data_IF_645643103300
#
_entry.id   IF_645643103300
#
_cell.length_a   1.000
_cell.length_b   1.000
_cell.length_c   1.000
_cell.angle_alpha   90.00
_cell.angle_beta   90.00
_cell.angle_gamma   90.00
#
_symmetry.space_group_name_H-M   'P 1'
#
loop_
_entity.id
_entity.type
_entity.pdbx_description
1 polymer ?
#
# COMPACT_ATOMS: atom_id res chain seq x y z
N UNK A 1 -11.38 -43.69 7.05
CA UNK A 1 -9.95 -44.48 6.49
C UNK A 1 -9.84 -44.34 5.13
N UNK A 2 -9.08 -44.00 4.67
CA UNK A 2 -8.86 -43.55 2.91
C UNK A 2 -8.41 -44.99 2.59
N UNK A 3 -9.36 -45.30 1.35
CA UNK A 3 -9.16 -46.69 0.17
C UNK A 3 -7.63 -46.72 0.02
N UNK A 4 -6.92 -45.52 -0.39
CA UNK A 4 -5.68 -45.66 -0.66
C UNK A 4 -4.42 -46.23 0.14
N UNK A 5 -4.75 -46.27 1.52
CA UNK A 5 -4.11 -47.09 2.89
C UNK A 5 -4.55 -48.38 2.53
N UNK A 6 -5.71 -49.13 2.61
CA UNK A 6 -5.98 -50.40 1.94
C UNK A 6 -5.47 -50.87 0.73
N UNK A 7 -5.21 -50.37 -0.37
CA UNK A 7 -4.45 -50.95 -1.42
C UNK A 7 -3.11 -51.13 -1.30
N UNK A 8 -2.35 -50.63 -0.25
CA UNK A 8 -0.72 -50.19 0.49
C UNK A 8 -1.31 -51.77 0.75
N UNK A 9 -1.98 -52.33 1.73
CA UNK A 9 -2.05 -53.30 2.75
C UNK A 9 -2.32 -54.80 1.81
N UNK A 10 -2.78 -54.62 0.57
CA UNK A 10 -3.00 -55.69 -0.32
C UNK A 10 -1.86 -56.46 -1.38
N UNK A 11 -0.78 -57.13 -0.25
CA UNK A 11 0.25 -57.28 -1.30
C UNK A 11 1.62 -57.55 -0.49
N UNK A 12 1.90 -57.06 0.61
CA UNK A 12 3.13 -56.42 1.33
C UNK A 12 3.12 -57.94 2.43
N UNK A 13 3.85 -58.23 2.71
CA UNK A 13 4.73 -59.97 3.26
C UNK A 13 5.12 -59.46 4.18
N UNK A 14 5.74 -58.37 4.78
CA UNK A 14 6.21 -57.60 5.71
C UNK A 14 5.73 -56.54 6.32
N UNK A 15 5.61 -56.57 7.88
CA UNK A 15 5.17 -55.20 8.73
C UNK A 15 6.11 -54.30 8.04
N UNK A 16 7.36 -53.99 8.15
CA UNK A 16 8.78 -53.23 7.46
C UNK A 16 8.41 -52.53 6.01
N UNK A 17 7.72 -53.74 5.14
CA UNK A 17 7.34 -53.36 3.61
C UNK A 17 6.30 -52.62 3.61
N UNK A 18 5.10 -52.98 4.90
CA UNK A 18 4.27 -52.04 4.88
C UNK A 18 4.36 -50.58 5.01
N UNK A 19 5.10 -50.37 6.19
CA UNK A 19 6.00 -49.38 6.84
C UNK A 19 6.39 -48.82 5.88
N UNK A 20 7.29 -49.09 5.08
CA UNK A 20 7.88 -48.58 3.92
C UNK A 20 6.74 -47.72 2.68
N UNK A 21 6.06 -48.84 1.83
CA UNK A 21 4.63 -48.61 1.44
C UNK A 21 4.27 -47.18 1.69
N UNK A 22 3.64 -46.84 3.14
CA UNK A 22 3.06 -45.64 4.21
C UNK A 22 3.92 -44.79 3.64
N UNK A 23 5.20 -44.99 4.25
CA UNK A 23 5.72 -43.61 4.53
C UNK A 23 6.22 -43.29 2.97
N UNK A 24 6.33 -43.72 2.05
CA UNK A 24 6.48 -43.42 0.71
C UNK A 24 5.64 -42.60 0.25
N UNK A 25 4.37 -43.16 0.47
CA UNK A 25 2.83 -42.71 -0.18
C UNK A 25 2.25 -41.18 0.52
N UNK A 26 2.87 -41.15 2.17
CA UNK A 26 2.03 -40.27 2.82
C UNK A 26 3.97 -39.03 2.20
N UNK A 27 4.65 -38.91 2.37
CA UNK A 27 5.67 -38.00 1.97
C UNK A 27 5.50 -37.46 0.32
N UNK A 28 4.75 -38.45 -0.54
CA UNK A 28 4.28 -37.87 -2.33
C UNK A 28 2.75 -37.25 -1.31
N UNK A 29 2.21 -37.57 -0.39
CA UNK A 29 0.90 -36.67 -0.17
C UNK A 29 1.02 -35.03 0.26
N UNK A 30 2.36 -35.35 1.71
CA UNK A 30 2.47 -34.12 2.41
C UNK A 30 3.25 -33.38 1.31
N UNK A 31 4.34 -33.68 -0.02
CA UNK A 31 4.69 -32.82 -0.83
C UNK A 31 4.01 -32.13 -1.49
N UNK A 32 2.79 -32.94 -2.27
CA UNK A 32 1.31 -32.58 -2.45
C UNK A 32 0.96 -31.11 -2.25
N UNK A 33 0.41 -31.62 -0.52
CA UNK A 33 -0.09 -30.98 0.05
C UNK A 33 0.55 -29.53 0.35
N UNK A 34 1.69 -29.34 0.46
CA UNK A 34 2.70 -27.93 0.63
C UNK A 34 2.37 -27.37 -0.29
N UNK A 35 2.80 -28.30 -2.00
CA UNK A 35 2.56 -27.51 -2.82
C UNK A 35 1.44 -27.03 -3.13
N UNK A 36 0.00 -27.65 -3.20
CA UNK A 36 -0.78 -26.92 -3.30
C UNK A 36 -1.20 -25.89 -1.81
N UNK A 37 -1.31 -25.80 -1.26
CA UNK A 37 -0.95 -24.61 0.00
C UNK A 37 -0.51 -23.45 -0.06
N UNK A 38 1.04 -23.88 -0.77
CA UNK A 38 1.77 -22.66 -1.39
C UNK A 38 1.31 -22.05 -2.46
N UNK A 39 0.84 -22.93 -3.61
CA UNK A 39 -0.37 -22.08 -4.63
C UNK A 39 -1.53 -21.32 -3.84
N UNK A 40 -2.03 -21.68 -3.07
CA UNK A 40 -3.14 -20.87 -2.89
C UNK A 40 -2.94 -19.80 -2.10
N UNK A 41 -1.70 -19.98 -1.17
CA UNK A 41 -1.09 -18.67 -0.36
C UNK A 41 -1.03 -17.61 -1.54
N UNK A 42 0.13 -17.82 -2.81
CA UNK A 42 0.31 -17.41 -3.44
C UNK A 42 -1.01 -16.85 -4.53
N UNK A 43 -1.90 -17.53 -4.82
CA UNK A 43 -3.58 -16.74 -5.01
C UNK A 43 -3.97 -15.97 -4.22
N UNK A 44 -3.87 -16.10 -3.05
CA UNK A 44 -4.81 -15.22 -2.41
C UNK A 44 -4.73 -13.71 -2.56
N UNK A 45 -5.35 -12.77 -3.03
CA UNK A 45 -5.56 -11.42 -3.24
C UNK A 45 -6.88 -10.69 -2.44
N UNK A 46 -6.64 -9.36 -2.36
CA UNK A 46 -7.60 -8.64 -1.43
C UNK A 46 -8.56 -8.83 -2.51
N UNK A 47 -8.54 -8.35 -3.36
CA UNK A 47 -9.70 -8.09 -4.34
C UNK A 47 -10.63 -7.62 -4.15
N UNK A 48 -12.12 -7.67 -4.04
CA UNK A 48 -13.03 -7.28 -3.09
C UNK A 48 -13.03 -7.58 -1.93
N UNK A 49 -12.68 -9.06 -1.06
CA UNK A 49 -12.90 -9.24 0.35
C UNK A 49 -12.66 -8.56 1.29
N UNK A 50 -13.40 -8.14 2.39
CA UNK A 50 -12.70 -7.33 3.39
C UNK A 50 -11.31 -7.87 3.75
N UNK A 51 -10.21 -7.25 4.21
CA UNK A 51 -9.35 -7.49 4.62
C UNK A 51 -8.74 -8.29 6.31
N UNK A 52 -9.71 -8.19 6.60
CA UNK A 52 -9.91 -9.41 8.01
C UNK A 52 -9.84 -10.25 7.07
N UNK A 53 -11.09 -10.92 6.78
CA UNK A 53 -10.83 -12.10 6.27
C UNK A 53 -9.80 -12.60 5.16
N UNK A 54 -9.13 -12.06 4.35
CA UNK A 54 -8.30 -11.49 3.14
C UNK A 54 -6.80 -12.19 4.19
N UNK A 55 -6.25 -11.02 5.71
CA UNK A 55 -5.55 -11.74 6.03
C UNK A 55 -5.51 -13.01 7.34
N UNK A 56 -6.85 -12.99 7.76
CA UNK A 56 -7.49 -14.64 8.33
C UNK A 56 -6.87 -15.69 7.18
N UNK A 57 -7.48 -15.51 5.77
CA UNK A 57 -7.16 -16.50 5.44
C UNK A 57 -5.48 -17.19 4.79
N UNK A 58 -4.76 -15.78 4.72
CA UNK A 58 -3.43 -15.96 4.67
C UNK A 58 -2.99 -17.12 5.61
N UNK A 59 -3.13 -16.23 7.06
CA UNK A 59 -2.69 -16.79 8.42
C UNK A 59 -2.94 -18.50 8.31
N UNK A 60 -4.16 -18.77 7.84
CA UNK A 60 -4.46 -19.94 8.19
C UNK A 60 -3.66 -21.10 6.94
N UNK A 61 -3.61 -20.21 6.34
CA UNK A 61 -2.11 -21.36 5.47
C UNK A 61 -0.82 -20.83 6.10
N UNK A 62 -0.69 -20.03 5.92
CA UNK A 62 0.65 -19.92 6.69
C UNK A 62 0.80 -21.11 8.37
N UNK A 63 0.24 -20.78 8.88
CA UNK A 63 -0.47 -22.29 9.93
C UNK A 63 -0.32 -23.59 9.51
N UNK A 64 -1.07 -23.91 8.62
CA UNK A 64 -1.80 -25.21 7.77
C UNK A 64 0.02 -25.50 7.10
N UNK A 65 0.82 -24.87 6.70
CA UNK A 65 2.08 -24.95 6.10
C UNK A 65 3.15 -25.32 7.18
N UNK A 66 2.81 -24.54 8.10
CA UNK A 66 4.13 -24.89 9.53
C UNK A 66 3.64 -26.27 10.05
N UNK A 67 2.33 -26.46 10.00
CA UNK A 67 1.93 -27.83 10.40
C UNK A 67 2.18 -29.23 9.52
N UNK A 68 2.64 -28.86 7.79
CA UNK A 68 3.16 -29.57 7.13
C UNK A 68 4.38 -30.04 7.11
N UNK A 69 5.10 -28.87 7.85
CA UNK A 69 6.40 -29.34 7.67
C UNK A 69 7.67 -27.96 7.05
N UNK A 70 6.63 -27.04 6.64
CA UNK A 70 7.00 -25.98 5.90
C UNK A 70 6.46 -24.44 6.50
N UNK A 71 7.77 -23.97 7.09
CA UNK A 71 7.83 -23.15 7.45
C UNK A 71 8.04 -21.86 6.86
N UNK A 72 6.67 -20.82 6.86
CA UNK A 72 7.34 -19.77 5.76
C UNK A 72 7.78 -18.45 7.41
N UNK A 73 8.75 -18.02 6.20
CA UNK A 73 9.57 -16.76 7.04
C UNK A 73 8.59 -15.79 7.39
N UNK A 74 8.48 -15.09 8.36
CA UNK A 74 7.56 -14.05 8.26
C UNK A 74 7.72 -12.56 7.56
N UNK A 75 9.08 -12.31 7.36
CA UNK A 75 8.99 -11.24 6.00
C UNK A 75 8.35 -11.69 4.72
N UNK A 76 8.62 -13.21 4.59
CA UNK A 76 8.09 -13.50 3.46
C UNK A 76 6.71 -13.38 3.22
N UNK A 77 5.95 -13.85 4.63
CA UNK A 77 4.37 -13.84 5.06
C UNK A 77 4.02 -11.87 4.40
N UNK A 78 4.75 -11.01 5.24
CA UNK A 78 4.23 -9.95 5.47
C UNK A 78 4.39 -9.39 3.67
N UNK A 79 5.27 -9.77 3.06
CA UNK A 79 5.58 -9.73 1.76
C UNK A 79 4.48 -10.06 0.52
N UNK A 80 4.27 -11.19 1.15
CA UNK A 80 3.16 -11.70 0.32
C UNK A 80 1.35 -11.38 0.53
N UNK A 81 1.85 -11.06 1.41
CA UNK A 81 -0.02 -9.91 1.77
C UNK A 81 0.16 -8.69 0.98
N UNK A 82 1.11 -7.98 1.20
CA UNK A 82 1.44 -6.38 0.70
C UNK A 82 1.37 -6.57 -0.89
N UNK A 83 1.78 -7.86 -1.46
CA UNK A 83 2.20 -7.84 -3.04
C UNK A 83 0.56 -8.33 -3.59
N UNK A 84 -0.16 -8.57 -2.30
CA UNK A 84 -1.68 -8.85 -2.82
C UNK A 84 -3.12 -7.73 -2.31
N UNK A 85 -2.31 -7.01 -2.50
CA UNK A 85 -2.68 -5.78 -1.95
C UNK A 85 -3.57 -4.62 -3.62
N UNK A 86 -4.27 -3.95 -3.26
CA UNK A 86 -4.74 -3.01 -4.39
C UNK A 86 -4.17 -1.88 -4.65
N UNK A 87 -4.33 -1.27 -5.92
CA UNK A 87 -3.27 0.30 -5.79
C UNK A 87 -3.92 1.26 -4.95
N UNK A 88 -4.50 1.12 -4.50
CA UNK A 88 -5.41 2.51 -3.46
C UNK A 88 -4.18 1.92 -2.09
N UNK A 89 -4.15 0.76 -1.87
CA UNK A 89 -3.15 0.60 -0.94
C UNK A 89 -1.65 0.86 -0.72
N UNK A 90 -1.21 1.71 -2.18
CA UNK A 90 0.14 1.95 -2.26
C UNK A 90 0.60 3.17 -1.31
N UNK A 91 0.11 3.73 -0.95
CA UNK A 91 0.49 4.24 0.34
C UNK A 91 1.09 3.99 1.93
N UNK A 92 0.65 2.86 1.97
CA UNK A 92 0.42 1.99 3.31
C UNK A 92 1.35 1.02 3.40
N UNK A 93 2.19 0.49 2.09
CA UNK A 93 2.28 -0.77 1.92
C UNK A 93 3.71 0.43 1.71
N UNK A 94 4.04 1.53 1.45
CA UNK A 94 5.38 1.53 1.34
C UNK A 94 5.87 2.65 2.99
N UNK A 95 4.44 2.73 3.49
CA UNK A 95 5.17 2.84 5.24
C UNK A 95 5.36 1.67 5.83
N UNK A 96 4.74 0.78 5.21
CA UNK A 96 5.03 -0.96 6.45
C UNK A 96 6.63 -0.84 5.65
N UNK A 97 6.68 -0.89 4.82
CA UNK A 97 7.92 -1.37 3.45
C UNK A 97 9.61 -0.11 4.73
N UNK A 98 8.84 0.79 5.28
CA UNK A 98 10.31 1.30 5.14
C UNK A 98 10.73 1.43 6.99
N UNK A 99 9.70 0.33 7.19
CA UNK A 99 9.78 0.06 8.48
C UNK A 99 10.29 -1.89 8.42
N UNK A 100 11.67 -1.68 9.82
CA UNK A 100 12.95 -2.89 9.43
C UNK A 100 11.69 -3.98 10.54
N UNK A 101 10.97 -3.88 11.31
CA UNK A 101 10.48 -5.02 11.58
C UNK A 101 8.92 -4.51 12.18
N UNK A 102 8.05 -5.51 11.21
CA UNK A 102 6.23 -5.43 11.97
C UNK A 102 6.10 -6.51 12.21
N UNK A 103 5.03 -6.53 13.77
CA UNK A 103 4.50 -7.67 13.74
C UNK A 103 3.39 -7.79 12.84
N UNK A 104 3.32 -9.04 12.81
CA UNK A 104 1.97 -9.70 12.33
C UNK A 104 0.47 -8.96 12.81
N UNK A 105 0.76 -8.53 14.03
CA UNK A 105 -0.31 -7.86 14.62
C UNK A 105 -0.66 -6.31 13.94
N UNK A 106 0.78 -5.74 14.47
CA UNK A 106 0.71 -4.63 13.96
C UNK A 106 0.24 -4.06 12.54
N UNK A 107 0.54 -5.59 11.35
CA UNK A 107 0.24 -5.36 10.01
C UNK A 107 -1.19 -5.07 10.07
N UNK A 108 -1.69 -6.35 10.85
CA UNK A 108 -2.77 -6.29 10.74
C UNK A 108 -3.94 -4.97 11.08
N UNK A 109 -3.64 -4.92 12.44
CA UNK A 109 -4.73 -2.99 12.43
C UNK A 109 -4.02 -2.07 11.73
N UNK A 110 -2.97 -2.18 11.02
CA UNK A 110 -2.67 -1.10 10.18
C UNK A 110 -3.29 -1.26 9.25
N UNK A 111 -3.65 -2.19 8.38
CA UNK A 111 -4.16 -2.52 7.47
C UNK A 111 -5.41 -2.41 7.72
N UNK A 112 -6.30 -3.01 8.36
CA UNK A 112 -7.33 -2.96 8.67
C UNK A 112 -8.43 -1.44 9.03
N UNK A 113 -7.26 -0.83 9.76
CA UNK A 113 -7.56 0.80 10.06
C UNK A 113 -7.32 1.73 8.71
N UNK A 114 -6.67 1.07 8.30
CA UNK A 114 -6.46 2.19 6.37
C UNK A 114 -7.70 1.17 5.90
N UNK A 115 -8.51 0.80 5.60
CA UNK A 115 -9.39 0.28 5.10
C UNK A 115 -10.83 1.00 5.39
N UNK A 116 -10.86 0.88 6.63
CA UNK A 116 -11.83 1.71 7.79
C UNK A 116 -11.69 3.55 7.02
N UNK A 117 -10.59 3.78 6.86
CA UNK A 117 -10.75 5.50 5.79
C UNK A 117 -10.94 5.51 4.67
N UNK A 118 -10.03 4.10 3.89
CA UNK A 118 -10.67 4.42 2.53
C UNK A 118 -12.24 4.06 2.36
N UNK A 119 -12.59 3.05 2.77
CA UNK A 119 -14.42 3.29 2.90
C UNK A 119 -14.91 4.28 3.25
N UNK A 120 -14.38 5.49 4.36
CA UNK A 120 -14.72 6.88 4.74
C UNK A 120 -14.84 7.58 3.67
N UNK A 121 -13.35 7.84 2.93
CA UNK A 121 -12.86 8.54 1.72
C UNK A 121 -13.86 7.94 0.71
N UNK A 122 -14.33 6.87 0.05
CA UNK A 122 -15.15 6.53 -0.86
C UNK A 122 -16.38 6.84 -0.83
N UNK A 123 -17.22 6.78 0.45
CA UNK A 123 -18.55 7.33 0.96
C UNK A 123 -18.58 8.82 0.77
N UNK A 124 -17.59 9.66 1.13
CA UNK A 124 -17.47 10.93 1.02
C UNK A 124 -17.45 11.11 -0.50
N UNK A 125 -16.67 11.11 -1.44
CA UNK A 125 -16.57 11.24 -2.82
C UNK A 125 -17.61 10.52 -3.08
N UNK A 126 -18.40 9.75 -2.98
CA UNK A 126 -19.97 9.20 -3.78
C UNK A 126 -20.96 10.26 -3.17
N UNK A 127 -20.91 10.95 -1.93
CA UNK A 127 -21.48 12.13 -1.52
C UNK A 127 -21.84 13.07 -2.22
N UNK A 128 -20.06 13.84 -2.60
CA UNK A 128 -19.56 14.60 -3.62
C UNK A 128 -20.13 14.48 -5.11
N UNK A 129 -20.33 13.46 -5.54
CA UNK A 129 -20.27 13.10 -7.01
C UNK A 129 -21.08 13.42 -7.89
N UNK A 130 -22.37 13.69 -7.09
CA UNK A 130 -23.99 14.14 -7.61
C UNK A 130 -23.96 15.79 -7.37
N UNK A 131 -23.03 16.98 -7.13
CA UNK A 131 -22.69 17.70 -7.27
C UNK A 131 -22.75 18.44 -8.55
N UNK A 132 -24.01 18.43 -8.93
CA UNK A 132 -24.07 19.32 -10.39
C UNK A 132 -23.52 20.68 -10.39
N UNK A 133 -21.81 20.95 -10.77
CA UNK A 133 -21.24 22.10 -11.09
C UNK A 133 -22.27 22.97 -11.98
N UNK A 134 -23.88 23.51 -11.56
CA UNK A 134 -23.98 24.65 -12.08
C UNK A 134 -23.56 26.01 -11.83
N UNK A 135 -22.70 26.13 -12.87
CA UNK A 135 -22.52 28.00 -12.89
C UNK A 135 -22.11 28.81 -11.79
N UNK A 136 -20.50 28.82 -11.36
CA UNK A 136 -19.89 29.95 -10.47
C UNK A 136 -20.36 31.55 -11.75
N UNK A 137 -21.30 32.12 -11.14
CA UNK A 137 -21.70 33.73 -11.81
C UNK A 137 -20.22 34.17 -11.79
N UNK A 138 -19.54 34.14 -12.70
CA UNK A 138 -18.24 35.23 -12.48
C UNK A 138 -18.42 36.62 -12.95
N UNK A 139 -19.34 36.72 -12.34
CA UNK A 139 -20.10 38.39 -13.45
C UNK A 139 -19.56 39.10 -11.80
N UNK A 140 -19.07 39.10 -10.73
CA UNK A 140 -18.73 39.75 -9.66
C UNK A 140 -17.68 39.61 -8.67
N UNK A 141 -16.53 39.16 -9.42
CA UNK A 141 -14.86 38.88 -8.83
C UNK A 141 -13.99 40.05 -9.77
N UNK A 142 -14.73 41.16 -9.70
CA UNK A 142 -13.59 42.28 -10.25
C UNK A 142 -12.35 42.75 -9.80
N UNK A 143 -11.17 41.96 -9.71
CA UNK A 143 -9.81 42.16 -9.10
C UNK A 143 -8.68 43.45 -9.07
N UNK A 144 -8.94 44.15 -10.07
CA UNK A 144 -8.16 45.21 -10.45
C UNK A 144 -9.30 46.52 -10.78
N UNK A 145 -9.99 47.09 -9.73
CA UNK A 145 -10.25 48.55 -9.43
C UNK A 145 -9.34 49.44 -9.03
N UNK A 146 -8.37 50.30 -10.08
CA UNK A 146 -7.67 51.02 -10.05
C UNK A 146 -7.52 51.92 -8.89
N UNK A 147 -6.60 52.02 -7.65
CA UNK A 147 -6.24 53.09 -7.01
C UNK A 147 -5.10 53.34 -8.23
N UNK A 148 -5.59 54.92 -8.56
CA UNK A 148 -4.82 56.22 -9.13
C UNK A 148 -5.00 56.55 -7.30
N UNK A 149 -3.10 56.35 -7.77
CA UNK A 149 -2.68 56.89 -6.38
C UNK A 149 -2.79 58.43 -7.00
N UNK A 150 -3.35 59.67 -6.80
CA UNK A 150 -2.75 60.76 -7.32
C UNK A 150 -1.27 60.95 -6.38
N UNK A 151 -0.53 61.32 -7.02
CA UNK A 151 0.85 61.89 -6.41
C UNK A 151 0.41 63.39 -6.44
N UNK A 152 0.21 64.16 -5.06
CA UNK A 152 0.30 65.23 -5.04
C UNK A 152 1.52 65.78 -4.73
N UNK A 153 1.95 66.44 -5.08
CA UNK A 153 3.36 67.16 -5.49
C UNK A 153 4.18 67.28 -4.26
N UNK A 154 5.87 66.91 -4.28
CA UNK A 154 6.55 67.25 -3.29
C UNK A 154 7.60 68.42 -4.52
N UNK A 155 7.37 69.39 -4.63
CA UNK A 155 8.18 70.67 -5.08
C UNK A 155 9.26 70.64 -3.87
N UNK A 156 10.27 70.07 -4.53
CA UNK A 156 11.90 70.46 -3.76
C UNK A 156 13.03 70.62 -4.72
N UNK A 157 13.74 71.96 -5.27
CA UNK A 157 14.50 72.86 -5.35
C UNK A 157 15.45 71.84 -5.78
N UNK A 158 15.93 71.94 -6.76
CA UNK A 158 17.39 73.58 -7.28
C UNK A 158 18.12 73.31 -6.70
N UNK A 159 19.21 72.21 -6.18
CA UNK A 159 20.05 72.76 -6.04
C UNK A 159 21.42 71.15 -5.65
N UNK A 160 21.08 70.52 -6.84
CA UNK A 160 22.54 69.21 -7.00
C UNK A 160 23.08 69.48 -8.16
N UNK A 161 22.63 70.11 -9.12
CA UNK A 161 24.15 70.31 -10.61
C UNK A 161 24.90 71.51 -10.73
N UNK A 162 25.33 71.52 -9.59
CA UNK A 162 26.32 72.71 -9.84
C UNK A 162 27.47 72.16 -8.93
N UNK A 163 27.82 70.85 -8.89
CA UNK A 163 28.95 70.35 -8.00
C UNK A 163 29.94 69.32 -9.25
N UNK A 164 29.20 69.34 -10.39
CA UNK A 164 29.61 68.68 -11.42
C UNK A 164 30.59 69.41 -12.96
N UNK A 165 30.77 70.63 -12.11
CA UNK A 165 31.15 71.46 -13.64
C UNK A 165 32.89 71.76 -13.04
N UNK A 166 33.37 70.98 -11.32
CA UNK A 166 34.57 71.71 -10.88
C UNK A 166 35.62 70.90 -11.18
N UNK A 167 35.26 69.71 -11.81
CA UNK A 167 36.21 68.70 -11.39
C UNK A 167 37.22 68.55 -13.26
N UNK A 168 37.02 68.87 -14.32
CA UNK A 168 36.86 69.41 -15.38
C UNK A 168 37.90 70.38 -16.33
N UNK A 169 38.37 71.18 -14.86
CA UNK A 169 39.62 72.55 -15.43
C UNK A 169 40.52 71.95 -14.61
N UNK A 170 40.86 70.65 -13.38
CA UNK A 170 42.50 70.85 -13.30
C UNK A 170 42.83 69.35 -14.22
N UNK A 171 43.08 69.76 -14.92
CA UNK A 171 44.05 68.82 -16.21
C UNK A 171 44.55 69.67 -17.63
N UNK A 172 44.68 70.95 -17.23
CA UNK A 172 45.83 71.54 -18.38
C UNK A 172 46.19 72.70 -17.75
#
# INVERSE_FOLDING_TARGET
MTSEIVMCVIGCNSSSELWKAINENYEILNRSRVTFLTSELQRIRKGSMPMDQSLSAVKQLADNLEIAGKKIDHVDLVTQVLAGLDEEYIPIVVQINSRDQVSWHELSYTLMTFESRLEYLNQVRSNFGSINLLQVNTQNLNPYNGREVEVEEAQTSEEEQEVEADLEGQMK
#
